data_IF_915160889266
#
_entry.id   IF_915160889266
#
_cell.length_a   1.000
_cell.length_b   1.000
_cell.length_c   1.000
_cell.angle_alpha   90.00
_cell.angle_beta   90.00
_cell.angle_gamma   90.00
#
_symmetry.space_group_name_H-M   'P 1'
#
loop_
_entity.id
_entity.type
_entity.pdbx_description
1 polymer ?
#
# COMPACT_ATOMS: atom_id res chain seq x y z
N UNK A 1 -20.16 31.49 -7.64
CA UNK A 1 -18.95 31.71 -7.16
C UNK A 1 -17.89 30.78 -7.44
N UNK A 2 -17.08 31.31 -8.24
CA UNK A 2 -16.11 29.98 -8.59
C UNK A 2 -15.56 29.76 -7.48
N UNK A 3 -14.93 28.16 -6.81
CA UNK A 3 -14.38 28.31 -5.93
C UNK A 3 -12.85 28.46 -6.35
N UNK A 4 -12.06 28.93 -5.09
CA UNK A 4 -11.09 29.62 -5.45
C UNK A 4 -10.05 28.26 -5.04
N UNK A 5 -10.24 26.98 -4.96
CA UNK A 5 -10.12 25.84 -4.27
C UNK A 5 -8.76 25.73 -5.47
N UNK A 6 -7.31 25.16 -4.72
CA UNK A 6 -6.30 24.75 -5.76
C UNK A 6 -6.73 23.92 -6.94
N UNK A 7 -6.12 23.48 -7.88
CA UNK A 7 -6.09 22.22 -8.40
C UNK A 7 -5.36 21.48 -7.91
N UNK A 8 -6.55 20.33 -7.91
CA UNK A 8 -6.21 19.03 -7.24
C UNK A 8 -4.95 17.96 -7.89
N UNK A 9 -3.71 17.61 -7.57
CA UNK A 9 -3.18 16.46 -8.14
C UNK A 9 -3.91 15.05 -7.77
N UNK A 10 -4.32 14.91 -9.60
CA UNK A 10 -5.17 13.04 -9.47
C UNK A 10 -4.14 12.20 -9.33
N UNK A 11 -4.44 11.24 -7.97
CA UNK A 11 -4.13 10.22 -8.13
C UNK A 11 -4.76 9.11 -8.95
N UNK A 12 -4.12 7.86 -9.24
CA UNK A 12 -4.87 6.80 -10.08
C UNK A 12 -4.99 5.76 -8.80
N UNK A 13 -3.77 5.01 -8.53
CA UNK A 13 -3.63 4.39 -7.32
C UNK A 13 -2.29 4.02 -6.39
N UNK A 14 -2.30 3.29 -5.06
CA UNK A 14 -0.99 3.43 -4.49
C UNK A 14 0.19 2.56 -5.58
N UNK A 15 1.08 2.83 -5.49
CA UNK A 15 1.92 2.33 -6.13
C UNK A 15 3.24 1.16 -5.67
N UNK A 16 3.97 1.51 -4.72
CA UNK A 16 4.98 0.54 -3.97
C UNK A 16 5.41 1.86 -2.38
N UNK A 17 6.01 1.03 -1.62
CA UNK A 17 6.88 1.77 -0.58
C UNK A 17 8.44 1.00 -0.58
N UNK A 18 8.76 2.69 0.03
CA UNK A 18 10.09 1.95 0.33
C UNK A 18 10.69 1.75 2.22
N UNK A 19 11.40 0.96 2.13
CA UNK A 19 12.48 0.53 3.74
C UNK A 19 13.44 0.19 3.04
N UNK A 20 13.91 1.20 4.32
CA UNK A 20 15.61 0.91 4.73
C UNK A 20 15.81 0.36 5.82
N UNK A 21 16.52 -1.13 5.55
CA UNK A 21 16.75 -1.85 6.82
C UNK A 21 18.20 -2.25 7.30
N UNK A 22 18.39 -2.41 8.44
CA UNK A 22 19.63 -2.29 9.20
C UNK A 22 20.21 -3.71 8.89
N UNK A 23 19.57 -4.96 8.71
CA UNK A 23 19.91 -5.88 8.50
C UNK A 23 19.05 -6.39 7.28
N UNK A 24 19.49 -6.06 6.48
CA UNK A 24 18.80 -6.51 4.64
C UNK A 24 18.65 -7.90 4.54
N UNK A 25 19.59 -8.69 4.89
CA UNK A 25 19.69 -10.25 4.35
C UNK A 25 18.04 -10.82 5.16
N UNK A 26 18.23 -10.76 6.32
CA UNK A 26 16.81 -10.67 7.59
C UNK A 26 15.41 -9.92 6.70
N UNK A 27 15.55 -9.49 6.15
CA UNK A 27 14.53 -8.18 5.40
C UNK A 27 14.16 -9.21 3.85
N UNK A 28 15.25 -9.86 3.18
CA UNK A 28 14.88 -10.63 2.20
C UNK A 28 14.49 -12.15 2.79
N UNK A 29 15.01 -12.38 3.86
CA UNK A 29 14.00 -13.88 3.95
C UNK A 29 12.42 -13.49 4.65
N UNK A 30 12.67 -12.58 4.85
CA UNK A 30 10.87 -11.93 5.92
C UNK A 30 10.53 -11.60 4.12
N UNK A 31 10.92 -10.84 3.07
CA UNK A 31 10.04 -10.91 2.15
C UNK A 31 9.40 -11.95 1.50
N UNK A 32 10.48 -13.14 1.12
CA UNK A 32 10.33 -13.55 0.32
C UNK A 32 9.24 -14.98 1.23
N UNK A 33 9.24 -15.17 2.41
CA UNK A 33 8.95 -15.93 2.84
C UNK A 33 6.95 -15.21 3.64
N UNK A 34 7.06 -13.79 3.07
CA UNK A 34 5.81 -13.47 3.58
C UNK A 34 5.00 -13.78 1.64
N UNK A 35 6.03 -13.62 1.22
CA UNK A 35 5.43 -13.83 -0.23
C UNK A 35 5.49 -12.91 -1.23
N UNK A 36 6.29 -12.07 -1.42
CA UNK A 36 6.85 -11.21 -2.87
C UNK A 36 7.73 -11.84 -2.88
N UNK A 37 7.81 -12.05 -4.82
CA UNK A 37 8.43 -12.02 -5.85
C UNK A 37 9.62 -10.79 -6.05
N UNK A 38 10.67 -11.19 -6.14
CA UNK A 38 12.07 -10.52 -6.06
C UNK A 38 12.07 -10.15 -7.66
N UNK A 39 11.86 -8.63 -7.91
CA UNK A 39 12.14 -8.36 -9.61
C UNK A 39 13.40 -8.17 -9.76
N UNK A 40 14.39 -7.42 -8.96
CA UNK A 40 15.59 -6.90 -9.30
C UNK A 40 16.58 -6.19 -7.83
N UNK A 41 17.36 -6.54 -8.61
CA UNK A 41 18.30 -5.81 -7.41
C UNK A 41 19.11 -4.54 -8.02
N UNK A 42 19.55 -3.37 -7.62
CA UNK A 42 20.47 -2.66 -8.09
C UNK A 42 20.90 -1.99 -7.09
N UNK A 43 22.28 -1.87 -6.88
CA UNK A 43 23.00 -1.41 -5.50
C UNK A 43 22.69 -1.96 -4.40
N UNK A 44 22.63 -0.82 -3.87
CA UNK A 44 22.01 -1.45 -2.26
C UNK A 44 20.22 -1.87 -1.99
N UNK A 45 19.89 -1.43 -3.32
CA UNK A 45 18.37 -1.71 -3.07
C UNK A 45 17.85 -3.17 -4.05
N UNK A 46 16.33 -3.61 -3.30
CA UNK A 46 15.89 -4.92 -4.33
C UNK A 46 14.54 -4.86 -3.92
N UNK A 47 14.28 -5.15 -5.35
CA UNK A 47 12.79 -4.56 -5.57
C UNK A 47 12.21 -6.11 -5.58
N UNK A 48 10.55 -5.71 -5.17
CA UNK A 48 9.64 -6.70 -5.09
C UNK A 48 8.37 -6.20 -5.30
N UNK A 49 8.05 -7.44 -6.41
CA UNK A 49 6.59 -7.11 -6.71
C UNK A 49 5.59 -8.37 -6.32
N UNK A 50 4.47 -8.35 -6.18
CA UNK A 50 3.53 -9.18 -6.38
C UNK A 50 3.39 -10.17 -7.76
N UNK A 51 2.72 -11.08 -8.08
CA UNK A 51 1.65 -11.47 -8.74
C UNK A 51 1.14 -11.03 -9.86
N UNK A 52 0.36 -9.65 -9.97
CA UNK A 52 -0.18 -8.49 -10.36
C UNK A 52 0.37 -8.30 -11.37
N UNK A 53 0.55 -6.59 -12.31
CA UNK A 53 0.89 -6.34 -13.02
C UNK A 53 2.36 -4.79 -12.46
N UNK A 54 2.01 -4.98 -11.03
CA UNK A 54 2.93 -3.58 -11.50
C UNK A 54 4.55 -4.28 -11.04
N UNK A 55 5.32 -3.24 -11.71
CA UNK A 55 6.64 -3.47 -12.24
C UNK A 55 7.32 -4.23 -10.13
N UNK A 56 7.16 -3.12 -9.62
CA UNK A 56 7.24 -3.94 -7.97
C UNK A 56 6.01 -2.87 -7.35
N UNK A 57 6.05 -2.74 -6.01
CA UNK A 57 5.30 -3.12 -4.66
C UNK A 57 5.98 -2.41 -3.73
N UNK A 58 6.82 -2.99 -3.56
CA UNK A 58 8.16 -3.28 -2.33
C UNK A 58 9.40 -2.71 -2.98
N UNK A 59 10.52 -1.80 -2.17
CA UNK A 59 11.57 -1.34 -2.10
C UNK A 59 12.80 -1.38 -0.82
N UNK A 60 13.00 -2.64 -0.61
CA UNK A 60 13.85 -3.04 0.56
C UNK A 60 15.28 -2.27 0.22
N UNK A 61 15.80 -1.05 0.90
CA UNK A 61 17.29 -0.61 0.76
C UNK A 61 17.77 -1.06 1.71
N UNK A 62 18.96 -1.41 1.74
CA UNK A 62 20.07 -1.63 2.74
C UNK A 62 20.26 0.17 3.08
N UNK A 63 20.53 0.07 4.65
CA UNK A 63 21.41 1.57 5.57
C UNK A 63 21.30 1.28 6.99
N UNK A 64 21.87 2.21 7.28
CA UNK A 64 22.40 2.13 8.59
C UNK A 64 21.23 1.89 9.94
N UNK A 65 19.68 2.43 9.88
CA UNK A 65 18.93 1.78 10.38
C UNK A 65 17.68 1.70 9.55
N UNK A 66 16.85 1.04 10.49
CA UNK A 66 15.37 0.78 9.87
C UNK A 66 14.66 2.07 9.77
N UNK A 67 14.20 2.12 8.62
CA UNK A 67 13.33 3.75 8.36
C UNK A 67 12.66 3.47 7.44
N UNK A 68 11.43 4.20 7.48
CA UNK A 68 10.04 4.09 6.44
C UNK A 68 10.59 5.40 5.61
N UNK A 69 11.01 4.64 4.02
CA UNK A 69 11.39 5.50 2.64
C UNK A 69 10.24 6.41 1.94
N UNK A 70 8.66 6.28 2.92
CA UNK A 70 7.66 6.72 1.74
C UNK A 70 6.91 5.81 1.31
N UNK A 71 5.73 6.36 0.37
CA UNK A 71 5.35 5.48 -0.12
C UNK A 71 4.96 6.53 -1.34
N UNK A 72 4.66 5.78 -2.12
CA UNK A 72 4.75 6.23 -3.80
C UNK A 72 2.83 5.89 -4.59
N UNK A 73 2.67 7.13 -5.06
CA UNK A 73 1.02 6.74 -5.50
C UNK A 73 1.32 7.38 -7.12
N UNK A 74 0.53 6.46 -8.13
CA UNK A 74 0.90 6.49 -9.65
C UNK A 74 -0.44 7.93 -9.72
N UNK A 75 0.01 9.08 -10.88
CA UNK A 75 -0.47 10.11 -10.64
C UNK A 75 -1.32 10.12 -12.18
N UNK A 76 -2.48 10.60 -12.85
CA UNK A 76 -2.83 10.66 -13.64
C UNK A 76 -2.08 11.13 -14.96
N UNK A 77 -1.83 12.09 -14.96
CA UNK A 77 -1.13 12.81 -15.84
C UNK A 77 0.23 13.14 -15.59
N UNK A 78 1.33 13.52 -16.64
CA UNK A 78 2.58 14.51 -16.27
C UNK A 78 2.17 15.90 -16.22
N UNK A 79 1.10 16.56 -16.70
CA UNK A 79 0.73 17.69 -15.65
C UNK A 79 0.60 17.30 -13.86
N UNK A 80 -0.24 16.65 -13.59
CA UNK A 80 -0.21 16.01 -12.20
C UNK A 80 1.30 16.41 -11.32
N UNK A 81 2.35 16.11 -11.95
CA UNK A 81 3.69 15.99 -11.35
C UNK A 81 4.32 17.19 -11.59
N UNK A 82 4.03 17.79 -12.71
CA UNK A 82 4.42 19.59 -12.76
C UNK A 82 3.76 20.00 -12.01
N UNK A 83 2.27 19.93 -11.56
CA UNK A 83 1.64 20.54 -10.69
C UNK A 83 2.01 20.52 -9.40
N UNK A 84 2.44 19.34 -9.08
CA UNK A 84 3.50 18.50 -7.86
C UNK A 84 4.39 19.41 -7.62
N UNK A 85 5.32 19.45 -8.48
CA UNK A 85 6.50 20.46 -8.42
C UNK A 85 6.33 21.94 -8.05
N UNK A 86 5.54 22.04 -8.96
CA UNK A 86 5.56 23.81 -8.80
C UNK A 86 4.63 24.41 -7.03
N UNK A 87 3.80 23.63 -6.57
CA UNK A 87 3.10 23.38 -5.61
C UNK A 87 2.92 22.57 -4.43
N UNK A 88 3.76 21.96 -4.14
CA UNK A 88 3.97 20.80 -3.23
C UNK A 88 4.99 21.70 -2.24
N UNK A 89 4.97 21.95 -1.15
CA UNK A 89 6.35 22.46 -0.95
C UNK A 89 7.42 21.43 -0.21
N UNK A 90 8.42 22.01 -0.65
CA UNK A 90 9.47 20.97 -0.80
C UNK A 90 10.00 19.96 -1.84
N UNK A 91 8.71 20.20 -2.59
CA UNK A 91 8.95 18.90 -3.80
C UNK A 91 10.16 19.24 -4.57
N UNK A 92 10.70 18.20 -5.43
CA UNK A 92 11.83 17.70 -6.11
C UNK A 92 11.73 18.49 -7.53
N UNK A 93 12.74 18.65 -8.05
CA UNK A 93 12.16 18.72 -9.71
C UNK A 93 11.94 17.38 -10.07
N UNK A 94 11.27 16.90 -11.09
CA UNK A 94 11.00 15.70 -11.75
C UNK A 94 12.20 15.51 -11.80
N UNK A 95 12.20 13.98 -11.70
CA UNK A 95 13.31 13.52 -12.10
C UNK A 95 12.79 11.56 -12.75
N UNK A 96 14.20 10.87 -13.01
CA UNK A 96 13.82 9.93 -14.10
C UNK A 96 13.82 8.59 -12.70
N UNK A 97 13.12 7.31 -12.72
CA UNK A 97 13.12 6.91 -11.92
C UNK A 97 14.09 5.71 -12.17
N UNK A 98 14.65 5.62 -11.61
CA UNK A 98 16.03 4.44 -11.56
C UNK A 98 15.29 3.07 -10.75
N UNK A 99 13.95 2.29 -11.46
CA UNK A 99 13.81 1.29 -10.68
C UNK A 99 12.60 0.12 -11.51
N UNK A 100 12.24 -0.59 -11.49
CA UNK A 100 11.63 -1.90 -12.47
C UNK A 100 10.65 -1.04 -12.97
N UNK A 101 10.15 -1.21 -14.47
CA UNK A 101 9.04 -0.49 -14.60
C UNK A 101 9.23 1.17 -15.26
N UNK A 102 10.73 1.85 -14.39
CA UNK A 102 11.20 3.37 -14.86
C UNK A 102 9.82 3.96 -14.88
N UNK A 103 9.84 5.49 -15.11
CA UNK A 103 9.12 6.38 -15.10
C UNK A 103 9.42 7.73 -14.30
N UNK A 104 8.43 8.98 -14.31
CA UNK A 104 9.12 10.20 -13.95
C UNK A 104 8.02 10.02 -12.77
N UNK A 105 9.03 10.79 -11.73
CA UNK A 105 8.87 11.11 -10.32
C UNK A 105 8.72 12.34 -10.21
N UNK A 106 8.40 12.50 -8.84
CA UNK A 106 8.56 13.85 -7.93
C UNK A 106 8.44 13.69 -6.04
N UNK A 107 8.92 13.80 -5.57
CA UNK A 107 9.13 13.56 -4.05
C UNK A 107 8.74 14.71 -3.93
N UNK A 108 7.89 14.49 -2.21
CA UNK A 108 8.33 15.81 -1.38
C UNK A 108 8.12 15.20 -0.05
N UNK A 109 7.89 16.10 1.13
CA UNK A 109 7.89 15.60 2.56
C UNK A 109 6.71 16.03 3.11
N UNK A 110 5.89 15.48 3.67
CA UNK A 110 4.50 16.11 4.30
C UNK A 110 4.60 16.47 5.62
N UNK A 111 4.16 17.72 5.23
CA UNK A 111 4.41 19.15 5.81
C UNK A 111 4.08 19.28 6.89
N UNK A 112 3.45 17.87 7.69
CA UNK A 112 3.22 18.15 9.10
C UNK A 112 4.40 17.17 9.91
N UNK A 113 4.91 16.27 9.47
CA UNK A 113 5.50 15.32 10.20
C UNK A 113 6.83 15.25 9.04
N UNK A 114 6.72 15.39 7.89
CA UNK A 114 8.26 15.49 7.13
C UNK A 114 8.38 13.59 7.03
N UNK A 115 7.61 12.43 6.74
CA UNK A 115 7.97 11.62 5.93
C UNK A 115 7.83 11.53 4.34
N UNK A 116 8.58 11.04 4.00
CA UNK A 116 8.81 11.26 1.98
C UNK A 116 7.52 10.87 1.50
N UNK A 117 6.96 11.46 0.62
CA UNK A 117 6.08 10.65 -0.31
C UNK A 117 5.90 11.22 -1.67
N UNK A 118 6.15 9.97 -2.45
CA UNK A 118 6.58 10.07 -3.85
C UNK A 118 4.89 9.76 -5.22
N UNK A 119 5.28 10.67 -6.09
CA UNK A 119 4.34 10.65 -7.09
C UNK A 119 5.26 10.01 -8.70
N UNK A 120 4.37 9.39 -9.28
CA UNK A 120 5.19 8.60 -10.37
C UNK A 120 4.23 8.79 -11.30
N UNK A 121 4.59 8.77 -12.49
CA UNK A 121 3.91 8.73 -13.91
C UNK A 121 4.67 7.82 -14.99
N UNK A 122 3.97 7.13 -16.08
CA UNK A 122 4.57 6.50 -16.69
C UNK A 122 5.34 5.31 -16.50
N UNK A 123 5.41 4.36 -15.27
CA UNK A 123 6.23 3.25 -15.09
C UNK A 123 5.25 2.51 -16.18
N UNK A 124 5.69 1.26 -16.84
CA UNK A 124 5.65 0.15 -17.72
C UNK A 124 5.04 -0.67 -17.14
N UNK A 125 4.03 -1.07 -17.05
CA UNK A 125 3.43 -2.56 -16.57
C UNK A 125 3.66 -3.84 -16.65
N UNK A 126 4.23 -4.74 -15.83
CA UNK A 126 4.41 -6.43 -16.42
C UNK A 126 3.06 -6.66 -17.30
N UNK A 127 3.87 -7.98 -18.22
CA UNK A 127 2.42 -8.50 -18.97
C UNK A 127 2.47 -9.87 -18.52
N UNK A 128 2.86 -10.48 -17.48
CA UNK A 128 3.26 -11.53 -16.61
C UNK A 128 2.21 -11.88 -15.96
N UNK A 129 0.88 -11.21 -15.89
CA UNK A 129 0.25 -11.26 -14.74
C UNK A 129 -0.23 -13.05 -14.29
N UNK A 130 -0.37 -13.66 -13.27
CA UNK A 130 -0.65 -15.09 -12.43
C UNK A 130 -2.38 -14.50 -12.27
N UNK A 131 -2.90 -15.34 -13.31
CA UNK A 131 -4.87 -15.62 -12.60
C UNK A 131 -4.56 -16.85 -11.99
N UNK A 132 -4.58 -16.56 -10.13
CA UNK A 132 -5.29 -17.69 -9.22
C UNK A 132 -6.81 -17.85 -9.65
N UNK A 133 -6.73 -19.10 -9.58
CA UNK A 133 -8.02 -19.74 -9.61
C UNK A 133 -9.42 -19.23 -8.52
N UNK A 134 -10.36 -18.46 -9.19
CA UNK A 134 -11.28 -18.51 -8.04
C UNK A 134 -12.18 -19.54 -7.47
N UNK A 135 -12.36 -19.69 -5.97
CA UNK A 135 -12.43 -20.60 -5.20
C UNK A 135 -14.15 -20.74 -4.78
N UNK A 136 -14.69 -22.30 -5.53
CA UNK A 136 -16.22 -22.65 -5.36
C UNK A 136 -16.52 -23.08 -4.11
N UNK A 137 -17.03 -22.44 -3.02
CA UNK A 137 -17.76 -22.60 -1.73
C UNK A 137 -18.64 -24.04 -2.04
N UNK A 138 -18.81 -24.94 -1.02
CA UNK A 138 -20.05 -25.23 -0.33
C UNK A 138 -20.34 -25.15 1.13
N UNK A 139 -21.71 -24.72 1.23
CA UNK A 139 -22.31 -24.36 2.54
C UNK A 139 -22.89 -25.67 2.84
N UNK A 140 -22.99 -25.10 3.97
CA UNK A 140 -24.42 -26.62 4.63
C UNK A 140 -25.97 -26.80 3.99
N UNK A 141 -26.07 -26.15 2.92
CA UNK A 141 -27.16 -26.11 2.60
C UNK A 141 -27.20 -26.11 1.04
N UNK A 142 -26.16 -25.61 0.53
CA UNK A 142 -25.78 -25.35 -0.64
C UNK A 142 -24.67 -26.24 -1.44
N UNK A 143 -24.18 -27.24 -2.41
CA UNK A 143 -23.30 -27.49 -2.75
C UNK A 143 -22.85 -27.12 -4.12
N UNK A 144 -22.39 -26.09 -4.46
CA UNK A 144 -22.10 -25.01 -5.47
C UNK A 144 -20.60 -26.07 -6.13
N UNK A 145 -19.56 -26.83 -5.72
CA UNK A 145 -18.68 -27.30 -6.20
C UNK A 145 -19.05 -28.64 -6.97
N UNK A 146 -18.89 -28.68 -8.57
CA UNK A 146 -18.79 -30.34 -8.72
C UNK A 146 -18.39 -31.08 -8.03
N UNK A 147 -18.89 -32.19 -8.66
CA UNK A 147 -18.45 -33.92 -7.63
C UNK A 147 -17.48 -34.15 -8.36
N UNK A 148 -16.55 -34.54 -7.38
CA UNK A 148 -14.93 -34.68 -7.41
C UNK A 148 -14.07 -33.83 -7.97
N UNK A 149 -14.52 -32.78 -7.70
CA UNK A 149 -13.54 -31.31 -7.72
C UNK A 149 -13.20 -31.19 -6.74
N UNK A 150 -12.31 -31.31 -5.89
CA UNK A 150 -10.88 -30.92 -4.95
C UNK A 150 -10.50 -29.97 -5.06
N UNK A 151 -10.60 -28.86 -3.80
CA UNK A 151 -9.56 -28.04 -3.81
C UNK A 151 -8.21 -27.93 -2.65
N UNK A 152 -7.38 -28.15 -3.11
CA UNK A 152 -6.21 -28.24 -2.45
C UNK A 152 -5.52 -27.58 -2.88
N UNK A 153 -4.50 -27.28 -1.21
CA UNK A 153 -3.21 -25.93 -1.66
C UNK A 153 -1.82 -26.69 -1.15
N UNK A 154 -0.87 -26.43 -1.83
CA UNK A 154 0.36 -26.17 -1.25
C UNK A 154 0.71 -25.76 0.34
N UNK A 155 1.75 -26.12 1.07
CA UNK A 155 1.59 -25.00 2.30
C UNK A 155 2.86 -24.51 1.66
N UNK A 156 2.61 -23.05 2.04
CA UNK A 156 4.01 -21.72 1.43
C UNK A 156 3.83 -20.36 1.85
N UNK A 157 4.30 -19.47 1.22
CA UNK A 157 3.81 -18.44 1.63
C UNK A 157 2.76 -17.76 1.15
N UNK A 158 2.00 -16.34 1.20
CA UNK A 158 0.59 -16.39 0.97
C UNK A 158 0.90 -15.17 -0.18
N UNK A 159 0.62 -15.67 -1.62
CA UNK A 159 1.30 -14.57 -2.74
C UNK A 159 0.62 -13.55 -2.44
N UNK A 160 1.66 -12.50 -2.73
CA UNK A 160 1.32 -10.98 -2.87
C UNK A 160 0.83 -10.85 -4.14
N UNK A 161 -0.41 -10.22 -3.95
CA UNK A 161 -0.72 -9.21 -5.43
C UNK A 161 -0.36 -7.66 -5.63
N UNK A 162 -0.82 -7.01 -4.76
CA UNK A 162 -0.58 -5.50 -5.20
C UNK A 162 -0.36 -5.26 -3.63
N UNK A 163 -0.12 -3.81 -3.68
CA UNK A 163 0.04 -3.05 -2.19
C UNK A 163 -1.45 -2.36 -2.06
N UNK A 164 -1.69 -2.68 -1.12
CA UNK A 164 -3.67 -2.12 -0.83
C UNK A 164 -3.33 -0.87 -0.27
N UNK A 165 -2.86 -0.51 0.67
CA UNK A 165 -2.80 0.62 1.42
C UNK A 165 -1.28 0.87 2.14
N UNK A 166 -1.40 1.90 2.62
CA UNK A 166 -0.62 2.24 3.78
C UNK A 166 -0.77 2.99 5.08
N UNK A 167 -0.05 3.00 6.04
CA UNK A 167 -0.93 3.60 7.08
C UNK A 167 0.31 4.45 7.61
N UNK A 168 -0.37 5.79 8.64
CA UNK A 168 0.61 6.51 9.72
C UNK A 168 -0.07 7.11 10.82
N UNK A 169 0.91 7.05 11.53
CA UNK A 169 0.66 7.97 12.79
C UNK A 169 1.19 9.17 12.14
N UNK A 170 0.69 10.07 12.94
CA UNK A 170 0.62 11.64 12.74
C UNK A 170 0.44 12.45 13.44
N UNK A 171 1.43 13.39 13.83
CA UNK A 171 1.30 13.95 15.25
C UNK A 171 0.07 15.25 15.17
N UNK A 172 -0.44 15.63 13.64
CA UNK A 172 -1.80 16.46 13.96
C UNK A 172 -2.40 16.21 13.06
N UNK A 173 -3.39 15.92 13.26
CA UNK A 173 -4.58 14.89 12.20
C UNK A 173 -5.60 15.76 11.10
N UNK A 174 -6.13 16.82 12.00
CA UNK A 174 -6.54 18.08 11.01
C UNK A 174 -5.73 18.74 10.24
N UNK A 175 -4.26 19.18 10.47
CA UNK A 175 -3.58 19.77 9.38
C UNK A 175 -2.71 18.85 8.18
N UNK A 176 -2.94 17.55 9.03
CA UNK A 176 -2.54 16.31 8.08
C UNK A 176 -3.72 16.25 6.58
N UNK A 177 -5.39 15.88 7.54
CA UNK A 177 -5.99 15.59 6.87
C UNK A 177 -6.70 16.65 6.04
N UNK A 178 -6.37 18.09 5.98
CA UNK A 178 -6.52 19.53 5.30
C UNK A 178 -5.59 19.07 4.13
N UNK A 179 -4.34 19.07 4.23
CA UNK A 179 -3.09 19.30 3.03
C UNK A 179 -3.33 18.24 2.55
N UNK A 180 -3.75 16.47 2.83
CA UNK A 180 -3.98 15.22 1.51
C UNK A 180 -5.15 15.56 0.98
N UNK A 181 -6.51 16.42 1.48
CA UNK A 181 -7.97 16.06 0.87
C UNK A 181 -8.09 17.26 0.20
N UNK A 182 -7.38 18.70 0.41
CA UNK A 182 -6.94 19.92 -0.39
C UNK A 182 -6.19 19.63 -1.82
N UNK A 183 -5.20 18.80 -1.72
CA UNK A 183 -3.82 19.01 -2.63
C UNK A 183 -4.17 17.60 -3.54
N UNK A 184 -5.11 16.51 -2.96
CA UNK A 184 -5.19 15.00 -3.73
C UNK A 184 -6.26 15.15 -3.99
N UNK A 185 -7.22 14.01 -4.93
CA UNK A 185 -8.10 13.50 -4.80
C UNK A 185 -8.26 12.11 -3.62
N UNK A 186 -7.74 12.59 -2.42
CA UNK A 186 -8.10 11.79 -1.45
C UNK A 186 -9.35 12.05 -0.74
N UNK A 187 -10.09 10.65 -0.78
CA UNK A 187 -11.47 10.99 -0.22
C UNK A 187 -11.66 9.70 1.38
N UNK A 188 -12.22 10.41 2.38
CA UNK A 188 -12.31 9.83 3.80
C UNK A 188 -13.69 8.55 3.48
N UNK A 189 -12.89 7.73 3.09
CA UNK A 189 -14.42 6.25 3.42
C UNK A 189 -14.95 6.27 4.60
N UNK A 190 -13.93 6.32 5.89
CA UNK A 190 -14.31 6.42 7.27
C UNK A 190 -13.34 7.96 7.50
N UNK A 191 -14.46 7.93 8.81
CA UNK A 191 -13.83 8.96 9.72
C UNK A 191 -14.23 8.47 11.57
N UNK A 192 -13.04 8.48 12.03
CA UNK A 192 -13.01 8.16 13.88
C UNK A 192 -12.72 9.05 14.12
N UNK A 193 -13.68 9.37 15.30
CA UNK A 193 -14.17 11.02 16.15
C UNK A 193 -14.00 9.54 17.58
N UNK A 194 -13.69 11.04 18.76
CA UNK A 194 -13.62 10.96 20.08
C UNK A 194 -15.13 11.32 20.44
N UNK A 195 -14.82 11.40 21.59
CA UNK A 195 -16.79 11.16 22.14
C UNK A 195 -17.08 12.89 22.24
N UNK A 196 -16.10 13.84 21.91
CA UNK A 196 -16.15 15.30 21.90
C UNK A 196 -16.15 15.57 20.85
N UNK A 197 -16.18 14.64 19.45
CA UNK A 197 -16.78 14.71 18.07
C UNK A 197 -15.51 15.18 17.53
N UNK A 198 -13.90 15.21 18.23
CA UNK A 198 -12.76 15.59 17.33
C UNK A 198 -12.25 14.30 16.16
N UNK A 199 -12.52 14.36 15.35
CA UNK A 199 -11.77 13.67 14.39
C UNK A 199 -9.98 13.15 14.31
N UNK A 200 -10.34 12.04 14.75
CA UNK A 200 -8.43 11.23 14.99
C UNK A 200 -7.79 9.83 14.16
N UNK A 201 -9.27 9.48 13.27
CA UNK A 201 -8.87 8.42 12.56
C UNK A 201 -9.26 8.68 11.08
N UNK A 202 -8.68 8.37 9.83
CA UNK A 202 -9.29 8.62 8.47
C UNK A 202 -8.38 7.61 7.90
N UNK A 203 -9.81 7.13 7.24
CA UNK A 203 -9.37 5.93 5.78
C UNK A 203 -9.63 6.47 4.44
N UNK A 204 -8.52 6.81 3.65
CA UNK A 204 -8.72 7.54 2.73
C UNK A 204 -8.66 6.80 1.18
N UNK A 205 -9.88 6.28 0.25
CA UNK A 205 -9.73 6.46 -0.95
C UNK A 205 -9.56 7.26 -1.79
N UNK A 206 -9.55 7.06 -3.23
CA UNK A 206 -9.32 8.19 -4.04
C UNK A 206 -10.65 8.51 -4.72
N UNK A 207 -10.97 9.55 -5.00
CA UNK A 207 -12.33 9.75 -5.51
C UNK A 207 -11.98 9.84 -7.22
N UNK A 208 -12.32 9.00 -7.81
CA UNK A 208 -12.07 8.63 -9.57
C UNK A 208 -13.75 8.33 -10.20
N UNK A 209 -14.86 8.98 -9.55
CA UNK A 209 -15.55 9.78 -10.00
C UNK A 209 -16.68 8.29 -10.03
N UNK A 210 -17.23 7.68 -10.84
CA UNK A 210 -18.13 6.30 -10.72
C UNK A 210 -16.97 5.22 -10.91
N UNK A 211 -15.64 4.83 -10.75
CA UNK A 211 -14.93 3.87 -11.12
C UNK A 211 -14.96 3.63 -9.35
N UNK A 212 -15.00 2.12 -9.74
CA UNK A 212 -15.00 1.25 -8.47
C UNK A 212 -13.50 1.51 -8.18
N UNK A 213 -13.52 1.82 -6.62
CA UNK A 213 -11.48 1.90 -6.45
C UNK A 213 -12.04 1.57 -4.88
N UNK A 214 -10.97 0.82 -4.24
CA UNK A 214 -10.59 0.15 -2.93
C UNK A 214 -11.27 0.99 -1.63
N UNK A 215 -11.19 0.20 -0.30
CA UNK A 215 -12.25 1.35 0.46
C UNK A 215 -11.07 2.28 0.88
N UNK A 216 -9.62 1.75 1.30
CA UNK A 216 -8.97 2.80 1.81
C UNK A 216 -7.45 2.60 0.85
N UNK A 217 -6.88 3.81 0.43
CA UNK A 217 -5.11 3.06 -0.03
C UNK A 217 -4.25 3.96 0.59
N UNK A 218 -4.61 4.96 1.61
CA UNK A 218 -4.04 5.30 2.83
C UNK A 218 -5.01 6.33 3.79
N UNK A 219 -4.23 5.41 5.09
CA UNK A 219 -5.27 5.69 6.17
C UNK A 219 -4.15 6.12 7.10
N UNK A 220 -4.74 7.05 8.07
CA UNK A 220 -3.50 7.71 9.43
C UNK A 220 -4.50 8.29 10.55
N UNK A 221 -3.68 7.79 11.91
CA UNK A 221 -4.32 8.37 12.98
C UNK A 221 -3.84 9.17 13.95
N UNK A 222 -3.84 10.33 15.01
CA UNK A 222 -3.16 11.17 15.51
C UNK A 222 -2.57 10.56 16.55
N UNK A 223 -1.04 10.79 17.02
CA UNK A 223 -0.47 10.25 17.85
C UNK A 223 0.69 10.92 18.52
N UNK A 224 1.24 10.80 19.28
CA UNK A 224 2.31 11.70 19.94
C UNK A 224 3.23 11.66 19.48
N UNK A 225 3.50 10.71 18.47
CA UNK A 225 5.18 10.77 17.35
C UNK A 225 4.60 10.20 15.65
N UNK A 226 4.99 11.04 14.87
CA UNK A 226 4.76 10.10 13.92
C UNK A 226 6.04 8.88 13.20
N UNK A 227 5.29 8.01 13.16
CA UNK A 227 5.92 6.70 12.74
C UNK A 227 5.16 6.14 11.38
N UNK A 228 5.79 5.16 10.81
CA UNK A 228 4.84 4.28 9.52
C UNK A 228 3.92 2.91 10.42
N UNK A 229 2.58 2.92 10.67
CA UNK A 229 2.17 2.27 11.04
C UNK A 229 2.19 0.80 10.34
N UNK A 230 1.84 0.84 9.49
CA UNK A 230 1.93 -0.43 8.35
C UNK A 230 2.24 -0.29 6.64
N UNK A 231 2.72 -1.34 6.22
CA UNK A 231 1.97 -1.40 4.51
C UNK A 231 1.01 -2.40 4.43
N UNK A 232 0.00 -2.75 3.57
CA UNK A 232 -0.86 -3.70 3.49
C UNK A 232 -0.83 -3.91 2.23
N UNK A 233 -0.87 -5.80 2.04
CA UNK A 233 -0.22 -6.13 0.71
C UNK A 233 -1.65 -6.99 0.59
N UNK A 234 -2.34 -6.97 -0.56
CA UNK A 234 -4.13 -7.87 -1.17
C UNK A 234 -2.96 -9.17 -1.20
N UNK A 235 -3.83 -10.69 -1.16
CA UNK A 235 -3.76 -11.58 -1.57
C UNK A 235 -4.90 -12.23 -1.98
N UNK A 236 -4.86 -13.34 -2.88
CA UNK A 236 -5.78 -14.08 -3.44
C UNK A 236 -7.14 -14.04 -2.57
N UNK A 237 -6.99 -14.90 -2.04
CA UNK A 237 -8.23 -14.95 -0.88
C UNK A 237 -7.98 -16.01 0.86
N UNK A 238 -9.21 -15.90 1.55
CA UNK A 238 -9.26 -16.26 2.96
C UNK A 238 -8.50 -17.58 3.32
N UNK A 239 -8.23 -19.02 2.17
CA UNK A 239 -7.61 -19.83 2.25
C UNK A 239 -6.06 -19.40 2.38
N UNK A 240 -5.35 -18.81 1.42
CA UNK A 240 -4.26 -18.68 1.07
C UNK A 240 -3.94 -17.36 2.10
N UNK A 241 -4.59 -16.63 2.70
CA UNK A 241 -4.61 -16.04 3.90
C UNK A 241 -3.64 -17.22 5.11
N UNK A 242 -4.29 -17.83 5.54
CA UNK A 242 -4.43 -18.58 6.50
C UNK A 242 -3.27 -19.54 6.34
N UNK A 243 -3.08 -20.29 5.04
CA UNK A 243 -1.80 -20.84 4.65
C UNK A 243 -0.55 -19.88 5.11
N UNK A 244 -0.55 -18.47 4.70
CA UNK A 244 0.38 -17.76 4.73
C UNK A 244 0.40 -17.66 5.86
N UNK A 245 -0.70 -17.03 7.01
CA UNK A 245 -0.75 -17.07 8.13
C UNK A 245 0.39 -18.46 9.22
N UNK A 246 0.18 -20.04 8.76
CA UNK A 246 0.38 -20.89 9.63
C UNK A 246 1.84 -21.28 8.90
N UNK A 247 2.44 -20.45 7.72
CA UNK A 247 3.89 -20.46 7.19
C UNK A 247 4.40 -19.46 8.23
N UNK A 248 4.35 -18.54 7.86
CA UNK A 248 4.95 -17.55 9.11
C UNK A 248 4.77 -17.69 10.17
N UNK A 249 4.13 -18.33 11.02
CA UNK A 249 4.18 -19.20 11.73
C UNK A 249 5.25 -20.17 12.51
N UNK A 250 5.46 -21.05 11.24
CA UNK A 250 5.84 -22.17 11.38
C UNK A 250 7.19 -21.78 11.15
N UNK A 251 7.74 -20.76 10.22
CA UNK A 251 8.95 -19.95 10.26
C UNK A 251 9.83 -19.30 11.39
N UNK A 252 8.73 -19.33 12.37
CA UNK A 252 9.12 -18.60 13.91
C UNK A 252 8.62 -17.21 13.78
N UNK A 253 8.24 -16.43 12.77
CA UNK A 253 7.81 -15.09 13.04
C UNK A 253 7.14 -14.76 14.14
N UNK A 254 6.98 -13.18 14.03
CA UNK A 254 6.55 -12.93 15.37
C UNK A 254 4.61 -12.30 14.71
N UNK A 255 3.73 -12.84 15.14
CA UNK A 255 2.28 -12.12 14.89
C UNK A 255 2.06 -11.46 15.83
N UNK A 256 1.84 -10.08 14.98
CA UNK A 256 1.46 -8.89 16.13
C UNK A 256 -0.52 -8.82 16.49
N UNK A 257 -1.06 -9.50 14.97
CA UNK A 257 -2.44 -8.98 15.58
C UNK A 257 -3.14 -10.00 14.19
N UNK A 258 -4.28 -10.81 14.11
CA UNK A 258 -4.64 -11.68 13.57
C UNK A 258 -4.64 -13.29 13.44
N UNK A 259 -5.05 -14.05 12.70
CA UNK A 259 -5.69 -13.46 11.57
C UNK A 259 -7.25 -13.28 12.24
N UNK A 260 -7.75 -12.32 11.44
CA UNK A 260 -9.17 -11.37 11.63
C UNK A 260 -9.95 -10.71 10.60
N UNK A 261 -11.18 -10.09 10.77
CA UNK A 261 -11.88 -9.03 9.82
C UNK A 261 -12.19 -7.91 10.59
N UNK A 262 -11.60 -6.67 10.01
CA UNK A 262 -11.99 -5.44 10.59
C UNK A 262 -13.25 -4.99 10.06
N UNK A 263 -14.00 -4.34 11.29
CA UNK A 263 -15.21 -3.88 11.09
C UNK A 263 -15.18 -2.57 10.11
N UNK A 264 -14.73 -1.69 10.23
CA UNK A 264 -14.01 -0.59 8.93
C UNK A 264 -13.69 -1.43 7.55
N UNK A 265 -14.07 -1.13 6.79
CA UNK A 265 -14.15 -1.19 5.35
C UNK A 265 -13.87 -3.30 4.88
N UNK A 266 -14.40 -3.80 6.49
CA UNK A 266 -14.23 -5.47 6.11
C UNK A 266 -13.47 -6.31 5.25
N UNK A 267 -12.16 -5.76 5.79
CA UNK A 267 -11.00 -6.04 5.07
C UNK A 267 -10.41 -7.55 5.65
N UNK A 268 -10.20 -8.78 5.44
CA UNK A 268 -9.62 -10.26 6.19
C UNK A 268 -8.38 -9.02 6.48
N UNK A 269 -7.75 -9.09 7.48
CA UNK A 269 -6.47 -8.49 8.05
C UNK A 269 -5.41 -9.96 8.87
N UNK A 270 -4.38 -9.63 8.46
CA UNK A 270 -3.13 -10.48 9.55
C UNK A 270 -1.92 -9.51 9.26
N UNK A 271 -0.96 -9.54 10.79
CA UNK A 271 -0.12 -7.91 11.19
C UNK A 271 1.20 -9.14 11.04
N UNK A 272 2.00 -8.59 11.04
CA UNK A 272 3.62 -9.68 11.02
C UNK A 272 4.37 -8.63 11.47
#
# INVERSE_FOLDING_TARGET
MGSNEPAKINLVRIAHVYYTHQNIEKAREFLADFGFIESQRSGSKTYYRGYGREPFVYCAQEGPKDEFGGAAFVVETEQDLELAQQTLPGASKIYELDAPGGGRCVTFHDPVDGFPFHLVYGQTPLTDEQLLPELQFNFPAHKQRPAGRYQRFEKGPAPVHKLGHFGMCVTNFDKTFEFYTSRFNFYPSDLGHTPDGKNVIVFNRLARGKELVDHHCFFFFEGPKSHVHHSSFETHDFDTQVLGHDWLRHKGYENCWGVGRHVMGSQIFDYW
#
